data_IF_713746863503
#
_entry.id   IF_713746863503
#
_cell.length_a   1.000
_cell.length_b   1.000
_cell.length_c   1.000
_cell.angle_alpha   90.00
_cell.angle_beta   90.00
_cell.angle_gamma   90.00
#
_symmetry.space_group_name_H-M   'P 1'
#
loop_
_entity.id
_entity.type
_entity.pdbx_description
1 polymer ?
#
# COMPACT_ATOMS: atom_id res chain seq x y z
N UNK A 1 -31.19 -17.43 -0.53
CA UNK A 1 -31.25 -15.65 -0.45
C UNK A 1 -31.80 -15.61 1.03
N UNK A 2 -31.40 -17.00 1.67
CA UNK A 2 -31.84 -16.43 3.39
C UNK A 2 -30.40 -16.40 4.33
N UNK A 3 -29.49 -16.46 3.94
CA UNK A 3 -28.03 -16.07 4.71
C UNK A 3 -27.51 -15.03 4.37
N UNK A 4 -27.65 -13.83 3.51
CA UNK A 4 -27.62 -12.21 3.65
C UNK A 4 -28.40 -11.46 4.97
N UNK A 5 -29.70 -12.03 4.82
CA UNK A 5 -30.70 -11.65 6.24
C UNK A 5 -30.07 -11.03 7.74
N UNK A 6 -28.96 -12.00 7.60
CA UNK A 6 -28.89 -12.44 9.11
C UNK A 6 -27.02 -11.89 9.72
N UNK A 7 -26.67 -11.02 8.61
CA UNK A 7 -25.47 -10.42 8.31
C UNK A 7 -25.46 -9.09 9.55
N UNK A 8 -27.04 -8.44 8.43
CA UNK A 8 -27.28 -6.75 9.33
C UNK A 8 -27.20 -6.60 9.95
N UNK A 9 -27.54 -7.49 11.52
CA UNK A 9 -28.92 -7.50 12.18
C UNK A 9 -27.69 -7.43 13.88
N UNK A 10 -26.39 -7.31 13.64
CA UNK A 10 -25.28 -6.87 14.35
C UNK A 10 -25.52 -7.91 15.67
N UNK A 11 -25.91 -9.17 15.57
CA UNK A 11 -26.05 -10.05 16.94
C UNK A 11 -24.84 -10.87 16.99
N UNK A 12 -23.57 -10.55 16.34
CA UNK A 12 -23.00 -11.17 16.66
C UNK A 12 -21.63 -11.00 17.65
N UNK A 13 -21.92 -11.79 18.79
CA UNK A 13 -21.07 -11.85 19.90
C UNK A 13 -19.72 -12.41 19.61
N UNK A 14 -18.79 -12.13 19.70
CA UNK A 14 -17.44 -12.52 19.36
C UNK A 14 -17.54 -13.62 21.25
N UNK A 15 -17.41 -14.86 20.86
CA UNK A 15 -16.56 -15.48 22.35
C UNK A 15 -15.23 -15.73 22.35
N UNK A 16 -14.67 -14.55 23.69
CA UNK A 16 -13.37 -14.17 24.02
C UNK A 16 -13.67 -15.80 24.33
N UNK A 17 -12.32 -16.32 23.81
CA UNK A 17 -11.82 -18.20 24.11
C UNK A 17 -11.17 -17.99 24.98
N UNK A 18 -10.57 -16.67 26.15
CA UNK A 18 -9.16 -16.87 26.92
C UNK A 18 -9.10 -17.10 28.13
N UNK A 19 -10.23 -17.49 28.61
CA UNK A 19 -10.29 -17.58 30.28
C UNK A 19 -10.42 -19.19 31.12
N UNK A 20 -10.00 -20.10 30.03
CA UNK A 20 -10.69 -21.49 30.66
C UNK A 20 -9.23 -22.67 30.52
N UNK A 21 -8.04 -21.84 30.87
CA UNK A 21 -6.63 -23.07 30.73
C UNK A 21 -5.78 -22.83 32.31
N UNK A 22 -6.38 -22.13 33.41
CA UNK A 22 -6.00 -21.94 35.01
C UNK A 22 -6.48 -22.06 35.73
N UNK A 23 -7.33 -23.17 36.27
CA UNK A 23 -7.51 -23.40 37.18
C UNK A 23 -8.36 -25.00 37.62
N UNK A 24 -7.19 -25.56 37.26
CA UNK A 24 -7.76 -27.10 37.85
C UNK A 24 -5.94 -28.15 38.04
N UNK A 25 -5.17 -27.40 38.28
CA UNK A 25 -4.15 -28.70 38.96
C UNK A 25 -3.39 -28.53 40.03
N UNK A 26 -3.95 -28.20 41.45
CA UNK A 26 -3.68 -28.11 42.75
C UNK A 26 -4.65 -28.85 43.87
N UNK A 27 -4.49 -29.74 44.15
CA UNK A 27 -5.01 -30.74 45.15
C UNK A 27 -5.51 -32.38 44.08
N UNK A 28 -4.25 -33.22 44.61
CA UNK A 28 -4.55 -34.46 44.78
C UNK A 28 -3.40 -35.31 45.24
N UNK A 29 -3.29 -35.78 46.33
CA UNK A 29 -2.62 -36.79 46.54
C UNK A 29 -1.07 -37.06 46.64
N UNK A 30 -1.12 -36.64 48.15
CA UNK A 30 0.10 -37.07 48.76
C UNK A 30 -0.27 -38.54 49.40
N UNK A 31 0.65 -39.34 49.53
CA UNK A 31 0.52 -40.52 50.59
C UNK A 31 0.00 -41.64 49.75
N UNK A 32 0.68 -42.00 48.49
CA UNK A 32 0.78 -44.20 49.67
C UNK A 32 1.95 -44.72 49.35
N UNK A 33 2.61 -45.08 50.49
CA UNK A 33 4.42 -45.90 49.91
C UNK A 33 3.70 -47.55 49.74
N UNK A 34 4.45 -47.97 48.47
CA UNK A 34 4.53 -49.55 48.06
C UNK A 34 5.55 -49.66 47.40
N UNK A 35 6.91 -50.09 47.76
CA UNK A 35 7.84 -51.06 46.90
C UNK A 35 7.45 -51.72 45.65
N UNK A 36 7.64 -51.24 44.39
CA UNK A 36 8.59 -51.63 43.44
C UNK A 36 7.04 -51.64 42.36
N UNK A 37 7.42 -51.36 40.76
CA UNK A 37 8.92 -51.75 39.92
C UNK A 37 9.04 -50.61 39.45
N UNK A 38 10.21 -49.93 39.41
CA UNK A 38 11.09 -48.71 38.42
C UNK A 38 11.19 -49.48 37.06
N UNK A 39 11.09 -50.84 36.90
CA UNK A 39 10.96 -51.18 35.23
C UNK A 39 9.82 -51.45 34.86
N UNK A 40 8.57 -51.26 35.11
CA UNK A 40 7.23 -51.13 34.55
C UNK A 40 6.94 -49.38 33.39
N UNK A 41 7.37 -48.50 35.00
CA UNK A 41 7.39 -47.27 34.38
C UNK A 41 8.19 -46.51 33.48
N UNK A 42 9.68 -47.38 33.35
CA UNK A 42 9.96 -46.81 32.09
C UNK A 42 9.55 -47.40 30.70
N UNK A 43 9.26 -48.84 30.35
CA UNK A 43 8.52 -49.92 29.69
C UNK A 43 6.86 -48.63 29.26
N UNK A 44 6.52 -48.11 30.08
CA UNK A 44 4.98 -47.59 30.31
C UNK A 44 5.34 -45.82 29.04
N UNK A 45 6.58 -45.52 29.42
CA UNK A 45 7.13 -44.02 29.08
C UNK A 45 7.41 -44.55 28.02
N UNK A 46 8.49 -45.76 27.54
CA UNK A 46 8.88 -45.65 26.24
C UNK A 46 7.62 -46.28 25.02
N UNK A 47 6.67 -47.14 25.33
CA UNK A 47 5.40 -47.05 24.72
C UNK A 47 4.84 -45.90 24.53
N UNK A 48 4.51 -45.08 25.40
CA UNK A 48 3.90 -43.55 25.43
C UNK A 48 4.53 -42.64 24.31
N UNK A 49 6.05 -42.90 24.46
CA UNK A 49 6.67 -41.90 23.51
C UNK A 49 6.91 -41.63 21.90
N UNK A 50 6.27 -43.71 21.73
CA UNK A 50 6.47 -44.67 20.55
C UNK A 50 5.13 -43.93 19.92
N UNK A 51 4.30 -43.51 20.40
CA UNK A 51 2.58 -43.01 20.19
C UNK A 51 2.36 -41.79 19.71
N UNK A 52 3.12 -40.95 20.35
CA UNK A 52 3.40 -39.10 19.86
C UNK A 52 3.99 -39.20 19.01
N UNK A 53 5.45 -39.60 18.53
CA UNK A 53 6.24 -39.70 17.30
C UNK A 53 5.74 -40.28 16.16
N UNK A 54 5.25 -41.57 16.17
CA UNK A 54 4.65 -42.01 15.05
C UNK A 54 3.51 -41.19 14.47
N UNK A 55 2.45 -40.38 15.41
CA UNK A 55 2.02 -39.61 14.78
C UNK A 55 2.38 -38.23 14.31
N UNK A 56 3.31 -37.48 15.09
CA UNK A 56 3.94 -36.54 14.50
C UNK A 56 4.59 -36.81 12.89
N UNK A 57 4.86 -37.47 12.67
CA UNK A 57 5.85 -37.94 11.45
C UNK A 57 4.72 -37.93 10.44
N UNK A 58 3.64 -38.94 10.80
CA UNK A 58 2.36 -38.63 10.23
C UNK A 58 1.55 -37.18 9.49
N UNK A 59 1.84 -36.44 10.27
CA UNK A 59 1.26 -34.93 10.05
C UNK A 59 2.49 -34.37 9.30
N UNK A 60 3.89 -34.67 9.97
CA UNK A 60 4.61 -33.64 9.06
C UNK A 60 4.74 -34.29 6.96
N UNK A 61 4.79 -35.82 6.61
CA UNK A 61 4.28 -36.51 5.81
C UNK A 61 3.17 -35.57 4.56
N UNK A 62 1.89 -35.65 5.75
CA UNK A 62 0.90 -34.97 4.86
C UNK A 62 0.87 -33.82 4.75
N UNK A 63 1.58 -32.90 5.17
CA UNK A 63 1.81 -31.48 5.09
C UNK A 63 3.09 -31.75 4.02
N UNK A 64 3.90 -31.79 3.80
CA UNK A 64 4.96 -31.93 2.48
C UNK A 64 4.29 -32.58 1.08
N UNK A 65 2.89 -32.91 1.12
CA UNK A 65 2.06 -33.02 -0.27
C UNK A 65 1.68 -32.06 -0.94
N UNK A 66 0.89 -31.29 0.28
CA UNK A 66 0.37 -30.25 -0.23
C UNK A 66 1.22 -29.22 -0.72
N UNK A 67 2.30 -29.20 -0.64
CA UNK A 67 3.28 -27.97 -0.99
C UNK A 67 3.03 -28.17 -2.82
N UNK A 68 3.25 -29.33 -3.06
CA UNK A 68 3.32 -29.73 -4.62
C UNK A 68 2.19 -29.02 -5.37
N UNK A 69 0.55 -29.33 -4.74
CA UNK A 69 -0.68 -28.44 -5.16
C UNK A 69 -0.41 -27.04 -5.61
N UNK A 70 0.16 -26.35 -4.94
CA UNK A 70 0.09 -24.44 -5.30
C UNK A 70 0.79 -24.58 -6.43
N UNK A 71 1.69 -25.15 -6.89
CA UNK A 71 2.27 -24.66 -8.51
C UNK A 71 1.53 -24.77 -9.24
N UNK A 72 0.03 -25.76 -9.58
CA UNK A 72 -0.80 -25.69 -10.30
C UNK A 72 -1.73 -25.33 -11.10
N UNK A 73 -2.47 -24.10 -10.03
CA UNK A 73 -3.63 -23.09 -10.08
C UNK A 73 -3.18 -22.10 -11.43
N UNK A 74 -2.57 -22.39 -12.29
CA UNK A 74 -2.39 -21.62 -13.79
C UNK A 74 -4.19 -22.12 -14.04
N UNK A 75 -4.81 -20.78 -14.66
CA UNK A 75 -5.68 -20.96 -15.43
C UNK A 75 -5.33 -21.47 -16.70
N UNK A 76 -6.15 -21.78 -17.77
CA UNK A 76 -6.07 -22.78 -18.94
C UNK A 76 -5.92 -21.48 -20.39
N UNK A 77 -6.39 -20.22 -19.82
CA UNK A 77 -6.61 -19.29 -20.73
C UNK A 77 -6.20 -17.96 -19.52
N UNK A 78 -5.75 -16.52 -20.52
CA UNK A 78 -5.97 -15.70 -20.03
C UNK A 78 -7.24 -14.83 -20.04
N UNK A 79 -7.28 -13.82 -19.16
CA UNK A 79 -8.83 -13.11 -19.13
C UNK A 79 -8.80 -11.91 -20.69
N UNK A 80 -9.53 -11.46 -21.13
CA UNK A 80 -9.87 -10.91 -22.34
C UNK A 80 -9.43 -9.60 -22.15
N UNK A 81 -8.72 -8.73 -20.68
CA UNK A 81 -8.02 -7.51 -20.31
C UNK A 81 -6.88 -7.72 -20.28
N UNK A 82 -6.05 -8.99 -20.21
CA UNK A 82 -4.94 -9.20 -19.91
C UNK A 82 -3.75 -8.68 -20.94
N UNK A 83 -4.06 -8.86 -22.14
CA UNK A 83 -3.17 -7.48 -22.84
C UNK A 83 -3.43 -6.24 -22.77
N UNK A 84 -4.27 -5.43 -21.94
CA UNK A 84 -4.82 -4.41 -21.61
C UNK A 84 -3.57 -4.11 -20.65
N UNK A 85 -4.09 -4.89 -19.17
CA UNK A 85 -3.38 -5.03 -18.36
C UNK A 85 -1.92 -5.35 -18.21
N UNK A 86 -1.48 -6.07 -19.31
CA UNK A 86 0.27 -6.75 -19.61
C UNK A 86 0.87 -4.56 -19.89
N UNK A 87 0.11 -4.27 -20.82
CA UNK A 87 0.59 -2.66 -20.97
C UNK A 87 0.42 -1.94 -20.21
N UNK A 88 -0.15 -1.92 -18.82
CA UNK A 88 -0.15 -1.30 -17.75
C UNK A 88 0.49 -1.78 -16.92
N UNK A 89 1.27 -2.72 -16.96
CA UNK A 89 2.38 -3.06 -16.00
C UNK A 89 2.16 -4.14 -15.04
N UNK A 90 0.31 -4.84 -15.20
CA UNK A 90 -0.03 -5.87 -14.63
C UNK A 90 1.16 -7.64 -14.29
N UNK A 91 1.94 -7.79 -15.16
CA UNK A 91 2.86 -8.82 -15.16
C UNK A 91 4.32 -8.21 -14.12
N UNK A 92 4.75 -7.31 -14.30
CA UNK A 92 6.04 -6.45 -13.91
C UNK A 92 5.43 -6.04 -12.35
N UNK A 93 4.57 -5.41 -11.82
CA UNK A 93 4.07 -4.87 -10.34
C UNK A 93 4.43 -5.91 -9.26
N UNK A 94 4.96 -5.59 -8.68
CA UNK A 94 5.29 -6.46 -7.14
C UNK A 94 3.94 -6.11 -6.52
N UNK A 95 3.07 -5.31 -6.65
CA UNK A 95 2.02 -5.14 -5.84
C UNK A 95 0.72 -6.59 -6.42
N UNK A 96 0.93 -7.17 -7.22
CA UNK A 96 0.04 -8.16 -7.56
C UNK A 96 0.95 -9.16 -6.98
N UNK A 97 0.20 -10.14 -6.37
CA UNK A 97 0.39 -11.62 -5.94
C UNK A 97 0.60 -12.45 -7.35
N UNK A 98 1.57 -13.65 -6.95
CA UNK A 98 1.94 -14.71 -7.86
C UNK A 98 0.31 -15.41 -7.99
N UNK A 99 -0.35 -15.80 -7.43
CA UNK A 99 -1.61 -16.05 -7.34
C UNK A 99 -2.22 -14.76 -8.40
N UNK A 100 -2.39 -14.14 -8.44
CA UNK A 100 -3.47 -13.21 -9.13
C UNK A 100 -2.96 -13.47 -10.39
N UNK A 101 -1.38 -13.15 -10.84
CA UNK A 101 -0.98 -13.36 -12.23
C UNK A 101 -1.58 -14.61 -12.45
N UNK A 102 -1.72 -15.90 -11.80
CA UNK A 102 -1.52 -17.20 -12.20
C UNK A 102 -3.15 -17.30 -12.66
N UNK A 103 -3.88 -16.38 -11.62
CA UNK A 103 -5.61 -16.95 -11.94
C UNK A 103 -5.94 -15.89 -13.47
N UNK A 104 -6.00 -14.69 -13.33
CA UNK A 104 -6.23 -14.09 -14.63
C UNK A 104 -5.24 -13.69 -15.78
N UNK A 105 -4.05 -13.82 -15.96
CA UNK A 105 -3.26 -13.84 -16.92
C UNK A 105 -1.97 -15.10 -17.12
N UNK A 106 -2.33 -15.99 -17.12
CA UNK A 106 -1.36 -17.06 -16.95
C UNK A 106 -0.26 -16.98 -17.76
N UNK A 107 -0.73 -17.05 -19.18
CA UNK A 107 -0.03 -17.21 -20.49
C UNK A 107 0.81 -15.80 -20.81
N UNK A 108 -0.35 -14.93 -20.56
CA UNK A 108 0.45 -13.40 -21.23
C UNK A 108 1.61 -12.84 -20.11
N UNK A 109 1.60 -13.60 -18.30
CA UNK A 109 2.78 -13.27 -17.42
C UNK A 109 3.27 -14.27 -17.53
N UNK A 110 3.02 -15.69 -18.10
CA UNK A 110 4.46 -16.76 -17.78
C UNK A 110 5.70 -16.60 -17.33
N UNK A 111 6.37 -15.66 -17.06
CA UNK A 111 7.86 -15.85 -16.75
C UNK A 111 7.04 -15.16 -15.01
N UNK A 112 6.51 -14.35 -15.07
CA UNK A 112 5.86 -13.89 -13.33
C UNK A 112 5.29 -14.19 -12.63
N UNK A 113 4.17 -15.46 -13.16
CA UNK A 113 3.05 -16.39 -12.83
C UNK A 113 3.74 -17.64 -12.59
N UNK A 114 4.76 -17.95 -13.45
CA UNK A 114 5.09 -19.30 -13.10
C UNK A 114 4.13 -20.17 -13.94
N UNK A 115 3.23 -19.66 -14.77
CA UNK A 115 2.48 -21.15 -15.35
C UNK A 115 2.96 -20.91 -16.98
N UNK A 116 3.47 -22.01 -17.23
CA UNK A 116 3.82 -22.33 -18.46
C UNK A 116 5.14 -22.28 -18.69
N UNK A 117 5.43 -23.88 -19.86
CA UNK A 117 6.65 -24.54 -19.74
C UNK A 117 7.60 -22.85 -20.33
N UNK A 118 8.43 -22.82 -19.63
CA UNK A 118 9.33 -21.97 -20.22
C UNK A 118 9.93 -22.16 -21.77
N UNK A 119 9.51 -21.26 -21.99
CA UNK A 119 9.90 -21.44 -23.97
C UNK A 119 11.34 -21.54 -24.14
N UNK A 120 12.13 -22.49 -24.71
CA UNK A 120 13.43 -22.91 -25.03
C UNK A 120 14.21 -21.31 -25.25
N UNK A 121 14.94 -20.81 -24.01
CA UNK A 121 15.44 -19.95 -23.85
C UNK A 121 16.44 -19.11 -24.93
N UNK A 122 15.56 -18.09 -25.57
CA UNK A 122 16.66 -17.67 -26.73
C UNK A 122 17.71 -16.79 -26.06
N UNK A 123 18.67 -17.13 -26.23
CA UNK A 123 20.00 -16.68 -25.58
C UNK A 123 20.37 -15.18 -26.16
N UNK A 124 19.36 -13.80 -25.95
CA UNK A 124 19.32 -13.31 -26.03
C UNK A 124 18.55 -12.16 -25.33
N UNK A 125 18.69 -12.39 -23.65
CA UNK A 125 18.36 -11.67 -22.95
C UNK A 125 19.54 -10.41 -22.41
N UNK A 126 19.85 -9.60 -22.95
CA UNK A 126 20.61 -8.38 -22.83
C UNK A 126 20.16 -8.01 -21.87
N UNK A 127 20.47 -7.25 -20.78
CA UNK A 127 20.03 -6.48 -19.86
C UNK A 127 19.52 -4.91 -20.33
N UNK A 128 18.80 -5.39 -21.44
CA UNK A 128 17.99 -4.10 -21.76
C UNK A 128 16.23 -4.50 -20.47
N UNK A 129 16.89 -3.88 -19.54
CA UNK A 129 15.55 -3.13 -18.70
C UNK A 129 14.84 -1.95 -19.30
N UNK A 130 13.84 -2.38 -19.84
CA UNK A 130 12.89 -1.89 -21.02
C UNK A 130 12.96 -0.76 -19.88
N UNK A 131 13.19 0.40 -20.31
CA UNK A 131 13.07 1.67 -20.17
C UNK A 131 11.26 1.97 -19.94
N UNK A 132 11.11 1.92 -18.45
CA UNK A 132 9.56 1.18 -17.70
C UNK A 132 9.12 2.60 -18.73
N UNK A 133 7.95 2.51 -19.52
CA UNK A 133 6.85 3.08 -20.24
C UNK A 133 5.90 3.46 -18.99
N UNK A 134 6.13 4.87 -18.76
CA UNK A 134 4.90 4.90 -17.63
C UNK A 134 3.60 4.53 -17.96
N UNK A 135 2.70 4.71 -16.85
CA UNK A 135 1.27 4.30 -17.47
C UNK A 135 0.72 5.33 -18.04
N UNK A 136 -0.22 4.89 -19.48
CA UNK A 136 -0.37 5.46 -20.91
C UNK A 136 -1.65 6.33 -20.25
N UNK A 137 -2.32 6.16 -18.41
CA UNK A 137 -3.22 6.93 -18.19
C UNK A 137 -2.59 8.03 -17.14
N UNK A 138 -1.15 7.96 -16.66
CA UNK A 138 -0.50 9.01 -15.93
C UNK A 138 -1.12 10.64 -16.17
N UNK A 139 -1.06 10.86 -17.16
CA UNK A 139 -1.29 12.29 -17.13
C UNK A 139 -2.99 12.15 -17.24
N UNK A 140 -3.89 11.51 -17.46
CA UNK A 140 -5.37 12.02 -17.09
C UNK A 140 -5.27 11.74 -15.20
N UNK A 141 -4.45 10.99 -14.48
CA UNK A 141 -4.31 10.17 -13.27
C UNK A 141 -3.86 11.41 -12.48
N UNK A 142 -2.95 12.14 -13.02
CA UNK A 142 -2.48 13.78 -12.16
C UNK A 142 -3.02 14.51 -12.44
N UNK A 143 -3.87 15.06 -13.93
CA UNK A 143 -5.12 15.95 -13.89
C UNK A 143 -6.01 15.75 -13.26
N UNK A 144 -6.46 14.67 -12.53
CA UNK A 144 -8.24 14.20 -11.85
C UNK A 144 -8.22 14.92 -10.40
N UNK A 145 -8.98 15.95 -10.54
CA UNK A 145 -9.46 16.82 -9.21
C UNK A 145 -9.59 15.95 -7.95
N UNK A 146 -10.12 14.69 -8.33
CA UNK A 146 -11.04 14.11 -7.14
C UNK A 146 -9.58 13.37 -6.38
N UNK A 147 -8.57 12.45 -7.37
CA UNK A 147 -7.50 11.61 -7.02
C UNK A 147 -6.53 12.19 -6.60
N UNK A 148 -5.96 13.24 -7.57
CA UNK A 148 -4.50 14.08 -8.07
C UNK A 148 -3.37 12.93 -7.55
N UNK A 149 -3.54 11.98 -8.42
CA UNK A 149 -2.27 10.51 -7.93
C UNK A 149 -0.93 11.50 -7.77
N UNK A 150 -0.23 11.96 -8.26
CA UNK A 150 0.88 12.67 -7.79
C UNK A 150 1.02 12.75 -6.39
N UNK A 151 0.00 13.76 -6.15
CA UNK A 151 -0.16 14.73 -5.24
C UNK A 151 -0.78 14.10 -3.88
N UNK A 152 -1.49 13.26 -4.22
CA UNK A 152 -2.00 12.02 -2.93
C UNK A 152 -1.19 11.59 -1.98
N UNK A 153 -1.68 11.91 -0.44
CA UNK A 153 -1.16 11.40 0.42
C UNK A 153 -1.10 9.53 0.65
N UNK A 154 -2.48 9.34 -0.45
CA UNK A 154 -2.82 8.07 0.01
C UNK A 154 -1.88 6.82 -1.11
N UNK A 155 -1.38 7.74 -1.97
CA UNK A 155 -0.19 6.97 -2.74
C UNK A 155 1.07 7.11 -1.99
N UNK A 156 1.69 5.95 -2.27
CA UNK A 156 3.07 5.83 -1.55
C UNK A 156 3.88 6.20 -2.63
N UNK A 157 5.13 6.73 -2.18
CA UNK A 157 6.01 6.93 -3.74
C UNK A 157 6.54 5.82 -4.16
N UNK A 158 6.47 4.62 -3.85
CA UNK A 158 6.59 3.49 -4.96
C UNK A 158 5.84 3.31 -5.85
N UNK A 159 4.51 3.21 -5.68
CA UNK A 159 3.58 3.12 -6.20
C UNK A 159 3.54 4.18 -7.88
N UNK A 160 3.94 5.77 -7.14
CA UNK A 160 4.15 7.22 -8.37
C UNK A 160 5.23 6.30 -8.98
N UNK A 161 6.54 5.94 -8.77
CA UNK A 161 7.27 5.16 -9.87
C UNK A 161 7.49 4.05 -10.19
N UNK A 162 6.50 3.33 -9.95
CA UNK A 162 6.45 1.99 -10.70
C UNK A 162 5.21 2.69 -11.88
N UNK A 163 3.98 3.49 -11.30
CA UNK A 163 3.15 3.62 -12.24
C UNK A 163 3.33 4.72 -13.38
N UNK A 164 4.12 6.06 -12.82
CA UNK A 164 3.86 7.38 -12.99
C UNK A 164 5.13 8.52 -13.15
N UNK A 165 6.39 7.87 -13.57
CA UNK A 165 7.78 7.51 -13.22
C UNK A 165 7.86 9.33 -13.64
N UNK A 166 7.82 9.39 -14.56
CA UNK A 166 7.62 10.75 -15.18
C UNK A 166 6.69 11.92 -14.92
N UNK A 167 5.41 11.76 -14.88
CA UNK A 167 4.79 12.60 -14.76
C UNK A 167 4.33 13.18 -13.37
N UNK A 168 5.36 12.07 -12.08
CA UNK A 168 4.90 12.66 -10.81
C UNK A 168 6.70 12.57 -10.74
N UNK A 169 7.49 13.15 -11.60
CA UNK A 169 8.57 12.91 -10.73
C UNK A 169 8.89 14.04 -10.17
N UNK A 170 8.72 15.51 -10.22
CA UNK A 170 8.62 15.94 -8.58
C UNK A 170 8.54 16.01 -7.13
N UNK A 171 7.21 15.41 -7.21
CA UNK A 171 7.22 14.39 -5.54
C UNK A 171 7.55 13.40 -5.78
N UNK A 172 8.03 12.19 -6.53
CA UNK A 172 8.62 11.51 -6.24
C UNK A 172 10.10 12.00 -5.87
N UNK A 173 11.03 12.54 -6.40
CA UNK A 173 12.00 13.55 -6.02
C UNK A 173 12.14 14.66 -4.70
N UNK A 174 11.12 14.94 -4.22
CA UNK A 174 10.93 15.91 -3.44
C UNK A 174 12.12 17.09 -3.53
N UNK A 175 12.30 17.38 -4.98
CA UNK A 175 13.48 18.43 -5.02
C UNK A 175 12.92 20.17 -4.74
N UNK A 176 11.58 20.11 -4.42
CA UNK A 176 10.82 21.49 -4.42
C UNK A 176 10.78 21.49 -2.80
N UNK A 177 11.07 23.25 -2.82
CA UNK A 177 10.19 23.43 -0.91
C UNK A 177 9.14 23.53 -0.76
N UNK A 178 8.30 24.53 -1.82
CA UNK A 178 6.94 24.39 -1.80
C UNK A 178 6.34 24.71 -3.48
N UNK A 179 4.84 23.79 -3.20
CA UNK A 179 4.24 24.10 -4.85
C UNK A 179 3.10 23.91 -4.18
N UNK A 180 2.02 24.53 -5.39
CA UNK A 180 0.25 24.49 -5.22
C UNK A 180 0.19 23.38 -6.35
N UNK A 181 -0.87 22.94 -5.88
CA UNK A 181 -2.30 22.40 -7.14
C UNK A 181 -3.46 23.44 -7.36
N UNK A 182 -3.24 23.58 -8.40
CA UNK A 182 -3.97 24.42 -8.98
C UNK A 182 -5.14 23.79 -9.85
N UNK A 183 -6.61 23.74 -9.49
CA UNK A 183 -7.39 23.16 -10.22
C UNK A 183 -8.27 24.23 -11.01
N UNK A 184 -8.51 24.37 -12.54
CA UNK A 184 -8.74 24.83 -13.51
C UNK A 184 -9.62 23.54 -13.86
N UNK A 185 -11.14 24.29 -14.23
CA UNK A 185 -11.64 23.51 -14.99
C UNK A 185 -12.09 21.76 -14.49
N UNK A 186 -11.84 21.37 -13.17
CA UNK A 186 -11.52 20.10 -12.59
C UNK A 186 -10.67 19.46 -13.11
N UNK A 187 -9.60 19.85 -13.78
CA UNK A 187 -8.33 19.71 -14.05
C UNK A 187 -6.79 20.08 -12.82
N UNK A 188 -6.26 19.59 -12.44
CA UNK A 188 -5.47 19.41 -11.56
C UNK A 188 -4.23 19.74 -12.59
N UNK A 189 -3.34 21.14 -11.56
CA UNK A 189 -2.00 20.92 -12.34
C UNK A 189 -1.01 21.76 -10.97
N UNK A 190 -0.04 21.55 -11.30
CA UNK A 190 0.98 21.64 -10.34
C UNK A 190 1.82 23.12 -10.37
N UNK A 191 2.34 24.06 -9.37
CA UNK A 191 2.28 25.29 -9.88
C UNK A 191 4.18 24.94 -10.29
N UNK A 192 4.70 26.29 -10.68
CA UNK A 192 6.03 26.12 -10.65
C UNK A 192 6.55 25.82 -9.04
N UNK A 193 8.23 25.53 -8.84
CA UNK A 193 8.48 25.37 -7.42
C UNK A 193 8.56 27.01 -6.67
N UNK A 194 8.48 26.45 -5.65
CA UNK A 194 8.43 27.78 -4.93
C UNK A 194 9.95 27.63 -4.39
N UNK A 195 10.73 28.36 -4.15
CA UNK A 195 12.14 28.37 -3.24
C UNK A 195 11.79 28.91 -2.25
N UNK A 196 12.53 28.33 -0.91
CA UNK A 196 12.55 29.56 0.15
C UNK A 196 12.29 30.84 -0.38
N UNK A 197 11.26 31.30 0.52
CA UNK A 197 11.03 32.83 0.23
C UNK A 197 10.52 33.39 1.16
N UNK A 198 11.11 34.54 1.73
CA UNK A 198 10.29 35.37 2.58
C UNK A 198 9.28 36.16 2.24
N UNK A 199 9.49 36.33 1.38
CA UNK A 199 8.55 37.49 0.27
C UNK A 199 7.39 36.65 -0.38
N UNK A 200 5.55 37.23 -0.03
CA UNK A 200 4.58 36.49 -0.76
C UNK A 200 4.64 36.56 -1.94
N UNK A 201 4.00 35.71 -2.92
CA UNK A 201 4.22 35.46 -4.30
C UNK A 201 2.75 35.38 -4.78
N UNK A 202 2.59 35.97 -5.58
CA UNK A 202 1.05 35.75 -6.42
C UNK A 202 0.80 34.23 -6.40
N UNK A 203 -0.28 33.82 -6.06
CA UNK A 203 -0.43 32.21 -6.09
C UNK A 203 -1.21 32.48 -7.88
N UNK A 204 -1.55 33.68 -8.81
CA UNK A 204 -2.94 32.89 -9.77
C UNK A 204 -3.74 32.32 -9.64
N UNK A 205 -4.66 31.48 -8.17
CA UNK A 205 -5.68 31.40 -8.34
C UNK A 205 -6.87 32.38 -8.22
N UNK A 206 -6.83 33.08 -9.78
CA UNK A 206 -8.27 33.46 -10.12
C UNK A 206 -9.09 32.69 -10.75
N UNK A 207 -10.18 33.19 -10.33
CA UNK A 207 -11.42 32.33 -11.01
C UNK A 207 -11.28 32.41 -12.87
N UNK A 208 -11.95 31.23 -13.23
CA UNK A 208 -11.91 29.70 -12.74
C UNK A 208 -11.48 28.95 -12.00
N UNK A 209 -10.02 29.03 -11.51
CA UNK A 209 -8.89 28.23 -11.33
C UNK A 209 -9.10 28.62 -9.47
N UNK A 210 -9.06 27.77 -8.65
CA UNK A 210 -8.33 27.61 -7.34
C UNK A 210 -7.67 26.99 -7.02
N UNK A 211 -7.03 26.79 -5.83
CA UNK A 211 -6.45 26.29 -4.89
C UNK A 211 -6.69 24.60 -4.68
N UNK A 212 -6.51 23.28 -4.90
CA UNK A 212 -6.63 22.24 -4.30
C UNK A 212 -6.20 21.09 -3.68
N UNK A 213 -4.54 21.53 -3.44
CA UNK A 213 -3.93 21.53 -2.34
C UNK A 213 -2.55 21.61 -2.41
N UNK A 214 -1.52 22.37 -0.86
CA UNK A 214 -0.48 22.68 -1.17
C UNK A 214 0.60 21.25 -0.46
N UNK A 215 1.74 21.63 -1.17
CA UNK A 215 2.86 21.15 -1.07
C UNK A 215 3.96 21.73 -0.36
N UNK A 216 4.74 21.22 0.43
CA UNK A 216 5.42 21.44 1.56
C UNK A 216 6.65 20.27 1.69
N UNK A 217 7.63 20.79 1.67
CA UNK A 217 9.17 19.66 1.85
C UNK A 217 9.07 19.74 3.03
N UNK A 218 9.59 18.62 3.66
CA UNK A 218 9.66 18.54 5.42
C UNK A 218 10.34 19.51 5.82
N UNK A 219 10.11 20.35 6.71
CA UNK A 219 10.35 21.59 7.61
C UNK A 219 10.02 22.70 6.87
N UNK A 220 8.99 22.39 5.97
CA UNK A 220 8.93 23.57 5.07
C UNK A 220 7.36 24.09 5.37
N UNK A 221 6.80 25.52 5.46
CA UNK A 221 5.80 25.98 5.62
C UNK A 221 5.27 26.36 4.94
N UNK A 222 4.14 26.37 3.95
CA UNK A 222 3.25 26.94 3.15
C UNK A 222 2.14 27.95 3.89
N UNK A 223 2.18 29.11 3.72
CA UNK A 223 0.99 30.26 4.29
C UNK A 223 0.28 30.68 2.87
N UNK A 224 -1.19 30.33 3.12
CA UNK A 224 -2.15 30.98 2.14
C UNK A 224 -2.14 32.83 2.60
N UNK A 225 -2.65 33.60 1.59
CA UNK A 225 -3.45 35.42 1.87
C UNK A 225 -4.06 35.24 1.35
N UNK A 226 -4.79 36.22 1.61
CA UNK A 226 -6.12 36.60 1.10
C UNK A 226 -5.75 37.87 -0.28
N UNK A 227 -4.47 38.75 0.32
CA UNK A 227 -4.21 39.95 -0.66
C UNK A 227 -2.67 38.94 -1.38
N UNK A 228 -2.40 39.13 -2.35
CA UNK A 228 -1.23 39.05 -3.68
C UNK A 228 0.07 39.11 -2.97
N UNK A 229 0.20 39.97 -2.15
CA UNK A 229 1.47 40.92 -1.19
C UNK A 229 1.01 41.33 -0.27
N UNK A 230 0.84 40.69 1.13
CA UNK A 230 0.68 41.27 2.15
C UNK A 230 1.73 42.04 2.85
N UNK A 231 1.00 43.08 3.12
CA UNK A 231 2.08 44.00 3.88
C UNK A 231 2.81 43.34 5.20
N UNK A 232 2.17 43.00 6.12
CA UNK A 232 2.30 41.49 7.23
C UNK A 232 2.02 40.56 7.11
N UNK A 233 2.77 40.09 6.78
CA UNK A 233 3.09 37.90 7.02
C UNK A 233 2.62 37.48 7.93
N UNK A 234 2.52 38.30 9.31
CA UNK A 234 1.72 37.53 10.32
C UNK A 234 0.14 37.80 10.69
N UNK A 235 -0.45 38.80 9.69
CA UNK A 235 -1.78 38.98 9.80
C UNK A 235 -2.38 38.29 8.48
N UNK A 236 -4.25 38.04 8.28
CA UNK A 236 -4.22 37.65 7.09
C UNK A 236 -4.02 36.37 6.79
N UNK A 237 -3.95 35.42 7.45
CA UNK A 237 -3.13 34.05 7.26
C UNK A 237 -4.69 33.13 7.00
N UNK A 238 -5.12 32.62 5.50
CA UNK A 238 -6.29 31.82 5.21
C UNK A 238 -5.97 30.59 5.75
N UNK A 239 -4.61 30.19 5.79
CA UNK A 239 -4.23 28.39 5.70
C UNK A 239 -2.83 28.39 5.91
N UNK A 240 -2.42 27.90 6.59
CA UNK A 240 -0.82 27.42 6.85
C UNK A 240 -0.93 25.63 7.30
N UNK A 241 0.10 25.23 6.61
CA UNK A 241 0.80 23.94 6.19
C UNK A 241 2.03 23.90 6.55
N UNK A 242 2.32 22.98 7.53
CA UNK A 242 4.14 22.56 7.29
C UNK A 242 4.19 21.11 6.96
N UNK A 243 4.75 20.72 6.27
CA UNK A 243 5.60 19.68 5.52
C UNK A 243 6.01 18.76 6.77
N UNK A 244 5.73 17.65 6.70
CA UNK A 244 6.79 16.36 7.51
C UNK A 244 7.35 15.41 6.41
N UNK A 245 8.50 14.62 6.72
CA UNK A 245 9.14 13.64 6.40
C UNK A 245 7.45 12.63 5.79
N UNK A 246 6.59 12.62 6.41
CA UNK A 246 5.54 11.67 5.77
C UNK A 246 4.04 12.31 4.75
N UNK A 247 4.26 13.53 5.60
CA UNK A 247 2.94 13.88 5.11
C UNK A 247 3.53 15.50 4.40
N UNK A 248 3.78 15.70 2.75
CA UNK A 248 4.24 16.56 2.00
C UNK A 248 2.73 17.51 1.49
N UNK A 249 1.91 17.30 1.67
CA UNK A 249 0.45 17.54 1.05
C UNK A 249 -0.34 17.82 1.92
N UNK A 250 -1.05 18.69 1.68
CA UNK A 250 -2.83 19.26 2.76
C UNK A 250 -3.57 19.47 1.89
N UNK A 251 -5.05 19.60 2.08
CA UNK A 251 -5.90 20.28 0.87
C UNK A 251 -6.14 21.41 1.41
N UNK A 252 -6.51 22.34 0.70
CA UNK A 252 -7.00 23.79 1.06
C UNK A 252 -8.22 23.74 1.17
N UNK A 253 -8.59 24.03 2.19
CA UNK A 253 -9.87 24.42 2.94
C UNK A 253 -10.83 25.51 1.88
N UNK A 254 -12.22 25.58 1.76
CA UNK A 254 -13.38 26.16 0.82
C UNK A 254 -13.05 27.60 0.95
N UNK A 255 -12.45 27.83 2.29
CA UNK A 255 -12.29 29.51 2.35
C UNK A 255 -10.87 29.72 1.62
N UNK A 256 -9.79 29.41 1.47
CA UNK A 256 -8.80 29.23 1.32
C UNK A 256 -8.09 28.98 -0.20
N UNK A 257 -9.30 28.36 -0.61
CA UNK A 257 -9.25 28.53 -2.09
C UNK A 257 -9.07 29.39 -3.28
N UNK A 258 -9.36 30.52 -3.19
CA UNK A 258 -9.38 31.74 -3.76
C UNK A 258 -8.37 32.35 -2.93
N UNK A 259 -7.04 31.96 -2.25
CA UNK A 259 -6.01 32.51 -1.87
C UNK A 259 -5.38 33.45 -3.14
N UNK A 260 -5.17 34.96 -3.01
CA UNK A 260 -4.53 35.52 -3.99
C UNK A 260 -2.74 35.53 -3.61
N UNK A 261 -2.67 35.20 -2.55
CA UNK A 261 -0.97 35.41 -2.08
C UNK A 261 -0.59 34.17 -1.57
N UNK A 262 0.40 33.58 -1.44
CA UNK A 262 1.49 32.64 -0.69
C UNK A 262 2.87 32.78 0.02
N UNK A 263 3.40 32.57 1.09
CA UNK A 263 4.68 32.60 1.22
C UNK A 263 5.00 30.66 1.76
N UNK A 264 6.40 30.59 1.46
CA UNK A 264 7.38 29.17 1.35
C UNK A 264 8.70 29.70 2.08
N UNK A 265 8.46 28.96 3.34
CA UNK A 265 9.31 29.25 4.88
C UNK A 265 10.24 27.70 5.24
N UNK A 266 11.37 27.49 4.97
CA UNK A 266 12.04 26.14 5.27
C UNK A 266 13.01 26.82 6.51
N UNK A 267 12.96 25.26 7.53
CA UNK A 267 13.52 25.48 9.11
C UNK A 267 14.92 24.35 8.63
#
# INVERSE_FOLDING_TARGET
MEIYRKLLKGELRFFDSSKSLQLSSRNALQRSAYKRPIFDLISLLLLAVSSAMARTLLVLAGVSSLAALISAQCATSDNANCANWKRNGFCTNPGYAKSMLQQYCPNACKEQSGCGTPDPVSPGSGTNTPKAEENANCAKWAEDATKMFCASVDIKPAQKQTFCKKTCAAEIAKTDECALYLNTDGKIKRSAPITKDAAAKPTNAAAPTTIAAMYAKDKCTVKLYADAAPADLTVGILQEFTGTADLVTAKVDDTAKAALGMTCTCV
#
